data_IF_832085747752
#
_entry.id   IF_832085747752
#
_cell.length_a   1.000
_cell.length_b   1.000
_cell.length_c   1.000
_cell.angle_alpha   90.00
_cell.angle_beta   90.00
_cell.angle_gamma   90.00
#
_symmetry.space_group_name_H-M   'P 1'
#
loop_
_entity.id
_entity.type
_entity.pdbx_description
1 polymer ?
#
# COMPACT_ATOMS: atom_id res chain seq x y z
N UNK A 1 10.88 -5.67 -14.41
CA UNK A 1 11.32 -5.98 -12.79
C UNK A 1 11.32 -4.85 -12.14
N UNK A 2 10.54 -5.33 -10.88
CA UNK A 2 10.13 -4.27 -9.74
C UNK A 2 11.37 -3.83 -9.14
N UNK A 3 12.05 -2.32 -8.47
CA UNK A 3 13.39 -2.25 -7.96
C UNK A 3 13.76 -2.95 -6.69
N UNK A 4 14.70 -3.01 -6.46
CA UNK A 4 15.13 -3.83 -5.18
C UNK A 4 14.85 -2.90 -4.26
N UNK A 5 14.52 -2.29 -4.05
CA UNK A 5 13.85 -0.95 -2.86
C UNK A 5 12.29 -1.78 -2.63
N UNK A 6 11.54 -2.36 -3.67
CA UNK A 6 10.30 -2.71 -3.55
C UNK A 6 10.86 -4.12 -2.93
N UNK A 7 11.27 -5.16 -3.60
CA UNK A 7 11.69 -6.20 -3.33
C UNK A 7 11.83 -6.46 -2.11
N UNK A 8 12.80 -5.70 -1.31
CA UNK A 8 13.30 -5.61 -0.06
C UNK A 8 11.92 -5.61 0.76
N UNK A 9 10.86 -4.32 0.89
CA UNK A 9 10.07 -4.02 1.03
C UNK A 9 8.98 -4.74 1.18
N UNK A 10 8.38 -5.78 0.30
CA UNK A 10 7.83 -6.80 0.49
C UNK A 10 8.02 -7.80 1.13
N UNK A 11 9.82 -8.12 1.16
CA UNK A 11 10.24 -9.39 1.91
C UNK A 11 9.77 -9.23 3.25
N UNK A 12 10.06 -7.81 3.99
CA UNK A 12 9.84 -7.57 5.20
C UNK A 12 7.98 -7.90 5.59
N UNK A 13 7.42 -7.10 4.81
CA UNK A 13 5.91 -6.83 5.12
C UNK A 13 5.28 -8.79 5.00
N UNK A 14 5.97 -9.39 4.03
CA UNK A 14 5.54 -10.81 3.74
C UNK A 14 6.27 -12.07 4.51
N UNK A 15 7.44 -11.54 5.57
CA UNK A 15 8.72 -12.33 6.37
C UNK A 15 8.76 -13.01 5.54
N UNK A 16 9.55 -13.04 4.04
CA UNK A 16 10.51 -13.77 3.26
C UNK A 16 11.49 -13.24 3.04
N UNK A 17 12.42 -13.63 2.26
CA UNK A 17 13.49 -12.96 1.59
C UNK A 17 13.55 -12.33 0.10
N UNK A 18 14.35 -11.53 -0.25
CA UNK A 18 13.87 -10.76 -1.17
C UNK A 18 13.74 -11.79 -2.39
N UNK A 19 15.18 -12.41 -2.15
CA UNK A 19 14.76 -14.08 -3.46
C UNK A 19 13.55 -14.80 -3.88
N UNK A 20 12.86 -14.59 -2.66
CA UNK A 20 11.50 -15.65 -2.49
C UNK A 20 10.27 -14.42 -3.27
N UNK A 21 10.18 -13.12 -3.20
CA UNK A 21 9.74 -11.96 -3.92
C UNK A 21 10.29 -12.11 -5.50
N UNK A 22 11.50 -12.25 -5.78
CA UNK A 22 12.24 -12.33 -7.32
C UNK A 22 11.77 -13.34 -7.93
N UNK A 23 11.49 -14.47 -7.32
CA UNK A 23 11.27 -16.00 -8.08
C UNK A 23 9.95 -16.46 -8.48
N UNK A 24 9.29 -17.36 -9.14
CA UNK A 24 8.39 -17.25 -9.57
C UNK A 24 7.02 -18.27 -9.46
N UNK A 25 7.99 -19.18 -7.54
CA UNK A 25 7.04 -19.76 -6.51
C UNK A 25 6.46 -18.69 -6.12
N UNK A 26 5.33 -19.25 -5.16
CA UNK A 26 4.06 -19.24 -4.02
C UNK A 26 5.15 -19.32 -2.84
N UNK A 27 4.90 -18.22 -1.82
CA UNK A 27 5.27 -18.23 -0.60
C UNK A 27 4.66 -17.96 0.27
N UNK A 28 4.87 -18.69 1.37
CA UNK A 28 4.25 -19.05 2.49
C UNK A 28 5.07 -18.84 4.14
N UNK A 29 4.36 -17.81 4.61
CA UNK A 29 5.76 -17.67 5.85
C UNK A 29 5.25 -17.14 7.01
N UNK A 30 5.53 -17.89 8.10
CA UNK A 30 4.95 -17.39 9.34
C UNK A 30 4.99 -16.00 9.54
N UNK A 31 3.86 -15.18 10.35
CA UNK A 31 4.23 -13.71 10.55
C UNK A 31 5.66 -13.87 11.91
N UNK A 32 6.06 -13.14 12.08
CA UNK A 32 7.35 -12.66 12.89
C UNK A 32 6.76 -11.31 13.08
N UNK A 33 7.19 -10.53 14.13
CA UNK A 33 7.52 -8.78 13.98
C UNK A 33 8.62 -8.87 13.14
N UNK A 34 8.90 -7.46 12.48
CA UNK A 34 10.14 -7.38 11.95
C UNK A 34 10.25 -5.17 11.51
N UNK A 35 11.17 -4.95 12.09
CA UNK A 35 11.16 -3.58 11.71
C UNK A 35 11.10 -2.97 9.95
N UNK A 36 10.71 -2.03 10.05
CA UNK A 36 10.43 -1.35 9.19
C UNK A 36 9.52 -1.69 7.89
N UNK A 37 8.78 -2.60 9.12
CA UNK A 37 7.05 -2.97 7.66
C UNK A 37 6.76 -1.83 7.87
N UNK A 38 6.08 -1.92 6.71
CA UNK A 38 4.80 -0.89 6.34
C UNK A 38 3.81 -0.77 7.56
N UNK A 39 3.14 0.02 7.49
CA UNK A 39 1.80 0.50 8.81
C UNK A 39 1.02 -0.70 9.14
N UNK A 40 1.41 -1.09 9.83
CA UNK A 40 0.55 -2.83 10.09
C UNK A 40 0.56 -2.62 11.69
N UNK A 41 -0.55 -2.65 11.99
CA UNK A 41 -1.18 -2.55 13.45
C UNK A 41 -0.79 -4.01 14.11
N UNK A 42 -0.13 -4.57 14.57
CA UNK A 42 0.35 -6.52 14.59
C UNK A 42 -1.05 -7.52 14.97
N UNK A 43 -2.06 -6.66 15.64
CA UNK A 43 -2.94 -7.07 15.43
C UNK A 43 -3.66 -7.68 14.59
N UNK A 44 -3.73 -7.16 13.42
CA UNK A 44 -4.47 -7.36 11.72
C UNK A 44 -3.15 -7.88 11.07
N UNK A 45 -2.63 -7.88 11.50
CA UNK A 45 -1.62 -9.07 10.52
C UNK A 45 -1.40 -10.05 10.91
N UNK A 46 -1.80 -10.67 12.30
CA UNK A 46 -1.46 -12.23 12.97
C UNK A 46 -2.50 -13.29 12.46
N UNK A 47 -3.89 -12.56 11.23
CA UNK A 47 -4.66 -13.38 10.76
C UNK A 47 -3.80 -14.37 9.30
N UNK A 48 -4.50 -13.25 8.37
CA UNK A 48 -3.83 -13.69 7.39
C UNK A 48 -3.55 -12.35 6.24
N UNK A 49 -2.04 -12.35 5.60
CA UNK A 49 -1.83 -10.62 4.36
C UNK A 49 -1.78 -11.96 3.40
N UNK A 50 -2.06 -11.04 2.25
CA UNK A 50 -1.47 -11.79 0.83
C UNK A 50 -1.33 -11.19 -0.06
N UNK A 51 -0.64 -11.10 -0.68
CA UNK A 51 -0.23 -9.83 -1.77
C UNK A 51 -0.02 -10.94 -3.29
N UNK A 52 -0.45 -10.45 -4.48
CA UNK A 52 0.19 -10.99 -5.75
C UNK A 52 1.09 -10.21 -6.77
N UNK A 53 2.32 -10.79 -6.93
CA UNK A 53 3.36 -9.79 -7.37
C UNK A 53 3.83 -10.39 -8.51
N UNK A 54 3.99 -10.86 -9.60
CA UNK A 54 4.28 -11.13 -10.99
C UNK A 54 3.65 -12.32 -10.85
N UNK A 55 2.68 -12.21 -11.05
CA UNK A 55 1.00 -14.00 -11.06
C UNK A 55 1.82 -14.50 -10.09
N UNK A 56 2.12 -14.57 -8.70
CA UNK A 56 2.46 -15.17 -7.91
C UNK A 56 2.32 -14.63 -6.65
N UNK A 57 2.12 -15.54 -5.54
CA UNK A 57 1.61 -15.51 -3.81
C UNK A 57 2.29 -15.17 -3.10
N UNK A 58 2.45 -14.26 -2.92
CA UNK A 58 2.83 -14.31 -1.39
C UNK A 58 1.95 -14.03 0.36
N UNK A 59 2.14 -14.94 0.84
CA UNK A 59 1.35 -15.37 1.99
C UNK A 59 2.41 -14.77 3.74
N UNK A 60 1.60 -14.21 4.47
CA UNK A 60 1.82 -13.99 6.10
C UNK A 60 0.93 -14.39 6.85
N UNK A 61 1.30 -14.58 8.01
CA UNK A 61 0.04 -14.93 8.78
C UNK A 61 0.53 -16.07 9.96
N UNK A 62 -0.32 -16.21 10.75
CA UNK A 62 -0.27 -17.26 11.71
C UNK A 62 -0.45 -18.93 10.84
N UNK A 63 0.38 -19.56 12.10
CA UNK A 63 1.11 -21.23 11.63
C UNK A 63 0.03 -21.83 10.78
N UNK A 64 -1.20 -21.97 11.99
CA UNK A 64 -2.39 -22.93 11.17
C UNK A 64 -3.46 -22.16 9.89
N UNK A 65 -3.19 -21.18 9.83
CA UNK A 65 -3.60 -20.17 8.87
C UNK A 65 -3.22 -20.66 7.64
N UNK A 66 -1.61 -19.97 7.62
CA UNK A 66 -0.27 -20.09 6.30
C UNK A 66 -0.88 -21.69 5.92
N UNK A 67 -1.08 -22.78 7.21
CA UNK A 67 -0.88 -24.33 6.74
C UNK A 67 -1.79 -24.41 5.73
N UNK A 68 -2.91 -23.76 6.03
CA UNK A 68 -4.53 -23.92 5.16
C UNK A 68 -4.15 -23.29 4.09
N UNK A 69 -3.49 -22.36 4.12
CA UNK A 69 -3.54 -21.45 2.73
C UNK A 69 -2.51 -22.55 1.69
N UNK A 70 -1.23 -22.93 2.66
CA UNK A 70 -0.18 -23.87 1.70
C UNK A 70 -0.87 -24.97 0.77
N UNK A 71 -1.75 -25.48 1.85
CA UNK A 71 -2.84 -26.63 1.05
C UNK A 71 -3.68 -26.45 0.20
N UNK A 72 -4.57 -25.17 -0.05
CA UNK A 72 -5.23 -24.64 -1.42
C UNK A 72 -4.73 -23.81 -2.24
N UNK A 73 -3.43 -23.61 -1.89
CA UNK A 73 -2.91 -22.44 -2.90
C UNK A 73 -1.70 -22.62 -3.28
N UNK A 74 -1.23 -23.87 -2.97
CA UNK A 74 0.50 -24.04 -3.59
C UNK A 74 0.96 -23.83 -4.95
N UNK A 75 -0.24 -24.50 -5.29
CA UNK A 75 -0.37 -24.33 -7.13
C UNK A 75 -1.00 -23.09 -7.70
N UNK A 76 -1.93 -22.62 -7.11
CA UNK A 76 -2.60 -21.68 -7.62
C UNK A 76 -1.69 -20.40 -8.30
N UNK A 77 -1.79 -19.92 -9.35
CA UNK A 77 -2.02 -18.70 -10.14
C UNK A 77 -2.29 -17.54 -9.29
N UNK A 78 -0.97 -16.18 -9.08
CA UNK A 78 -2.08 -14.81 -8.44
C UNK A 78 -2.89 -14.31 -9.80
N UNK A 79 -2.87 -14.57 -10.62
CA UNK A 79 -3.64 -14.16 -11.77
C UNK A 79 -5.25 -14.46 -11.12
N UNK A 80 -6.04 -13.12 -11.36
CA UNK A 80 -7.40 -12.99 -10.97
C UNK A 80 -7.39 -13.36 -9.73
N UNK A 81 -6.50 -13.65 -8.51
CA UNK A 81 -6.49 -14.31 -7.15
C UNK A 81 -7.71 -13.77 -6.84
N UNK A 82 -7.66 -12.26 -6.59
CA UNK A 82 -8.50 -11.41 -5.80
C UNK A 82 -10.07 -11.31 -6.26
N UNK A 83 -10.37 -12.15 -7.01
CA UNK A 83 -11.93 -12.64 -8.19
C UNK A 83 -12.74 -12.36 -6.81
N UNK A 84 -13.82 -12.00 -7.16
CA UNK A 84 -14.93 -12.17 -5.91
C UNK A 84 -15.46 -14.20 -5.44
N UNK A 85 -15.12 -14.91 -6.70
CA UNK A 85 -15.42 -16.17 -5.88
C UNK A 85 -13.73 -16.46 -4.70
N UNK A 86 -12.98 -16.32 -5.00
CA UNK A 86 -11.41 -16.86 -4.46
C UNK A 86 -11.60 -15.60 -3.17
N UNK A 87 -12.06 -14.74 -2.77
CA UNK A 87 -12.50 -13.76 -1.55
C UNK A 87 -13.18 -14.38 -0.63
N UNK A 88 -14.21 -15.03 -1.18
CA UNK A 88 -15.40 -15.61 -0.92
C UNK A 88 -14.80 -17.11 0.01
N UNK A 89 -13.76 -17.61 -0.59
CA UNK A 89 -12.98 -19.15 -0.89
C UNK A 89 -12.43 -18.53 0.75
N UNK A 90 -11.47 -17.32 0.74
CA UNK A 90 -10.72 -16.82 1.62
C UNK A 90 -11.58 -16.67 3.00
N UNK A 91 -12.49 -15.90 2.64
CA UNK A 91 -13.54 -15.80 3.71
C UNK A 91 -13.76 -16.99 4.74
N UNK A 92 -14.17 -17.89 3.81
CA UNK A 92 -14.63 -19.51 4.32
C UNK A 92 -13.57 -20.01 4.75
N UNK A 93 -12.74 -20.09 5.04
CA UNK A 93 -11.13 -20.81 5.58
C UNK A 93 -11.12 -19.22 6.58
N UNK A 94 -11.13 -18.45 6.72
CA UNK A 94 -11.21 -18.08 7.74
C UNK A 94 -12.39 -17.94 9.56
N UNK A 95 -12.83 -18.07 8.69
CA UNK A 95 -14.44 -18.33 9.48
C UNK A 95 -13.95 -19.33 10.47
N UNK A 96 -13.02 -20.12 11.37
CA UNK A 96 -12.86 -20.89 12.42
C UNK A 96 -12.16 -20.64 12.94
N UNK A 97 -11.30 -19.18 12.70
CA UNK A 97 -10.45 -18.69 13.43
C UNK A 97 -11.15 -17.17 13.74
N UNK A 98 -12.24 -17.42 13.52
CA UNK A 98 -12.80 -16.13 13.94
C UNK A 98 -12.17 -14.76 13.47
N UNK A 99 -11.83 -14.73 11.96
CA UNK A 99 -11.14 -13.98 11.37
C UNK A 99 -12.26 -13.48 9.86
N UNK A 100 -12.04 -12.71 9.33
CA UNK A 100 -12.81 -11.95 8.01
C UNK A 100 -11.91 -11.20 7.80
N UNK A 101 -11.97 -11.26 5.93
CA UNK A 101 -11.44 -10.15 4.36
C UNK A 101 -11.76 -8.79 5.56
N UNK A 102 -10.71 -8.07 5.67
CA UNK A 102 -11.39 -6.96 6.07
C UNK A 102 -10.96 -6.00 4.61
N UNK A 103 -9.99 -6.42 3.75
CA UNK A 103 -9.76 -5.42 2.50
C UNK A 103 -9.07 -5.90 1.20
N UNK A 104 -9.36 -5.92 0.50
CA UNK A 104 -8.34 -6.01 -0.84
C UNK A 104 -8.67 -4.77 -1.76
N UNK A 105 -6.97 -4.46 -2.07
CA UNK A 105 -7.31 -3.36 -3.19
C UNK A 105 -6.13 -3.31 -4.04
N UNK A 106 -5.95 -2.84 -4.75
CA UNK A 106 -4.60 -2.93 -5.51
C UNK A 106 -3.35 -1.95 -5.44
N UNK A 107 -2.29 -2.15 -5.60
CA UNK A 107 -1.34 -1.19 -5.61
C UNK A 107 -0.50 -0.81 -7.10
N UNK A 108 -0.71 0.67 -7.00
CA UNK A 108 0.28 0.78 -8.13
C UNK A 108 0.86 1.78 -7.90
N UNK A 109 2.31 1.18 -8.36
CA UNK A 109 3.53 1.92 -8.23
C UNK A 109 3.60 2.56 -9.93
N UNK A 110 4.78 3.45 -9.49
CA UNK A 110 5.15 4.21 -11.05
C UNK A 110 5.88 3.69 -11.66
N UNK A 111 5.79 4.00 -12.91
CA UNK A 111 6.95 3.43 -13.90
C UNK A 111 8.43 4.15 -13.53
N UNK A 112 9.38 3.36 -13.76
CA UNK A 112 10.50 3.59 -13.15
C UNK A 112 10.84 4.89 -13.86
N UNK A 113 10.58 5.15 -15.11
CA UNK A 113 11.19 5.77 -16.42
C UNK A 113 10.17 6.78 -16.27
N UNK A 114 9.42 7.20 -15.15
CA UNK A 114 8.09 8.51 -15.19
C UNK A 114 8.57 9.30 -14.22
N UNK A 115 10.06 8.83 -13.15
CA UNK A 115 10.57 10.04 -12.36
C UNK A 115 11.17 10.98 -12.87
N UNK A 116 10.77 12.38 -12.68
CA UNK A 116 11.22 13.18 -13.32
C UNK A 116 12.80 13.74 -12.76
N UNK A 117 13.64 13.37 -13.80
CA UNK A 117 14.95 13.52 -13.67
C UNK A 117 15.62 14.95 -12.97
N UNK A 118 14.41 15.58 -13.02
CA UNK A 118 14.81 17.15 -12.27
C UNK A 118 13.58 17.98 -12.41
N UNK A 119 12.90 18.04 -12.01
CA UNK A 119 11.49 18.78 -12.21
C UNK A 119 10.34 18.87 -12.38
N UNK A 120 9.51 18.65 -11.74
CA UNK A 120 8.05 18.42 -12.39
C UNK A 120 7.94 19.81 -13.55
N UNK A 121 8.19 19.69 -14.59
CA UNK A 121 7.23 20.41 -15.53
C UNK A 121 6.01 19.76 -15.86
N UNK A 122 5.00 20.57 -14.68
CA UNK A 122 3.94 20.21 -15.20
C UNK A 122 3.57 20.71 -16.72
N UNK A 123 2.98 19.70 -17.37
CA UNK A 123 2.79 19.96 -18.55
C UNK A 123 1.88 21.81 -18.26
N UNK A 124 2.44 22.37 -19.80
CA UNK A 124 2.26 23.64 -19.90
C UNK A 124 0.70 23.79 -19.87
N UNK A 125 -0.04 24.26 -18.83
CA UNK A 125 -1.32 24.16 -18.67
C UNK A 125 -1.67 25.45 -19.29
N UNK A 126 -1.05 26.14 -20.01
CA UNK A 126 -1.10 27.38 -20.50
C UNK A 126 -3.07 27.57 -21.06
N UNK A 127 -3.59 26.51 -20.93
CA UNK A 127 -5.06 27.28 -21.73
C UNK A 127 -6.09 26.75 -21.13
N UNK A 128 -6.65 26.27 -20.19
CA UNK A 128 -8.15 26.02 -19.16
C UNK A 128 -7.97 26.74 -17.99
N UNK A 129 -7.41 25.53 -17.08
CA UNK A 129 -7.29 26.28 -15.52
C UNK A 129 -6.44 26.58 -14.88
N UNK A 130 -5.93 27.72 -15.10
CA UNK A 130 -5.06 28.32 -14.21
C UNK A 130 -5.53 28.04 -12.83
N UNK A 131 -4.61 26.56 -11.88
CA UNK A 131 -4.63 26.32 -10.37
C UNK A 131 -3.45 26.80 -9.96
N UNK A 132 -3.11 27.57 -8.72
CA UNK A 132 -1.93 27.45 -7.97
C UNK A 132 -1.89 26.20 -7.27
N UNK A 133 -0.88 26.15 -7.19
CA UNK A 133 -0.23 24.35 -6.33
C UNK A 133 0.61 24.97 -4.97
N UNK A 134 0.10 24.90 -4.62
CA UNK A 134 0.38 24.89 -2.96
C UNK A 134 1.05 23.95 -1.85
N UNK A 135 2.21 23.61 -1.47
CA UNK A 135 3.07 22.59 -0.95
C UNK A 135 2.39 23.11 0.16
N UNK A 136 2.17 21.88 1.61
CA UNK A 136 2.61 21.87 2.70
C UNK A 136 3.76 21.14 3.51
N UNK A 137 3.87 21.20 4.31
CA UNK A 137 5.01 20.41 4.97
C UNK A 137 4.51 19.80 5.98
N UNK A 138 5.25 19.02 6.92
CA UNK A 138 4.48 17.97 7.69
C UNK A 138 3.84 18.98 8.95
N UNK A 139 4.78 20.22 9.62
CA UNK A 139 3.68 20.95 10.43
C UNK A 139 2.27 21.77 9.82
N UNK A 140 2.37 22.55 8.53
CA UNK A 140 1.50 23.13 7.82
C UNK A 140 0.28 21.78 7.50
N UNK A 141 0.71 20.94 7.28
CA UNK A 141 -0.37 19.60 6.99
C UNK A 141 -1.67 19.61 8.16
N UNK A 142 -1.14 20.09 9.59
CA UNK A 142 -1.59 19.73 10.64
C UNK A 142 -2.99 20.42 10.67
N UNK A 143 -2.87 21.59 10.08
CA UNK A 143 -4.25 22.62 9.81
C UNK A 143 -5.17 21.83 9.34
N UNK A 144 -5.13 20.85 8.86
CA UNK A 144 -6.07 20.18 7.97
C UNK A 144 -6.61 19.07 8.66
N UNK A 145 -6.25 18.51 9.84
CA UNK A 145 -6.44 17.31 10.91
C UNK A 145 -7.97 17.52 11.11
N UNK A 146 -8.79 18.28 11.10
CA UNK A 146 -10.51 18.38 11.75
C UNK A 146 -11.18 18.42 10.63
N UNK A 147 -10.58 19.15 9.22
CA UNK A 147 -10.82 19.03 8.02
C UNK A 147 -11.26 17.64 6.97
N UNK A 148 -12.59 17.08 7.29
CA UNK A 148 -12.56 15.79 6.54
C UNK A 148 -12.86 16.01 5.52
N UNK A 149 -12.75 17.06 4.35
CA UNK A 149 -12.67 16.81 3.17
C UNK A 149 -11.40 16.17 2.67
N UNK A 150 -10.54 16.33 3.06
CA UNK A 150 -9.33 15.53 2.96
C UNK A 150 -8.38 13.98 3.53
N UNK A 151 -9.36 13.36 4.57
CA UNK A 151 -9.18 12.18 4.79
C UNK A 151 -8.96 10.98 3.66
N UNK A 152 -9.26 11.45 2.89
CA UNK A 152 -8.07 10.43 1.96
C UNK A 152 -6.94 10.74 1.59
N UNK A 153 -6.58 12.36 1.91
CA UNK A 153 -5.29 13.17 1.02
C UNK A 153 -4.21 12.56 2.79
N UNK A 154 -4.63 12.42 3.94
CA UNK A 154 -3.88 12.92 5.33
C UNK A 154 -4.72 11.60 5.85
N UNK A 155 -3.92 10.76 6.68
CA UNK A 155 -4.42 9.77 7.34
C UNK A 155 -4.23 10.25 8.85
N UNK A 156 -3.32 11.34 9.52
CA UNK A 156 -2.91 11.60 10.62
C UNK A 156 -2.67 10.60 11.36
N UNK A 157 -2.05 9.41 11.34
CA UNK A 157 -1.51 8.10 12.02
C UNK A 157 -0.15 8.63 12.74
N UNK A 158 -0.26 8.08 13.54
CA UNK A 158 1.41 8.56 14.05
C UNK A 158 2.09 7.50 13.79
N UNK A 159 2.13 6.18 13.77
CA UNK A 159 2.44 4.91 13.05
C UNK A 159 2.55 5.22 11.25
N UNK A 160 2.49 5.79 10.42
CA UNK A 160 2.94 6.45 9.40
C UNK A 160 2.66 8.04 8.94
N UNK A 161 3.41 9.12 9.61
CA UNK A 161 3.24 10.47 9.80
C UNK A 161 2.71 10.68 8.36
N UNK A 162 2.69 11.93 7.86
CA UNK A 162 2.01 12.35 7.07
C UNK A 162 2.74 13.48 6.75
N UNK A 163 3.89 13.53 5.41
CA UNK A 163 4.84 14.02 5.31
C UNK A 163 5.17 15.35 4.33
N UNK A 164 4.24 15.19 3.20
CA UNK A 164 4.48 15.91 2.51
C UNK A 164 2.51 16.20 1.93
N UNK A 165 2.34 17.58 1.07
CA UNK A 165 0.77 17.70 1.08
C UNK A 165 0.95 18.83 0.03
N UNK A 166 0.24 18.56 -0.87
CA UNK A 166 0.06 19.96 -2.28
C UNK A 166 -1.32 19.55 -2.50
N UNK A 167 -2.23 20.79 -2.48
CA UNK A 167 -3.02 21.29 -2.74
C UNK A 167 -3.34 22.03 -4.13
N UNK A 168 -4.00 21.67 -5.10
CA UNK A 168 -4.75 22.67 -6.52
C UNK A 168 -5.56 23.67 -5.56
N UNK A 169 -5.30 24.85 -5.49
CA UNK A 169 -5.82 26.06 -5.46
C UNK A 169 -6.50 27.13 -6.48
N UNK A 170 -7.54 27.60 -6.61
CA UNK A 170 -8.45 28.68 -6.97
C UNK A 170 -9.02 29.64 -6.73
N UNK A 171 -8.69 30.71 -6.53
CA UNK A 171 -9.05 32.26 -5.98
C UNK A 171 -9.39 31.66 -4.10
N UNK A 172 -8.12 31.30 -3.74
CA UNK A 172 -8.26 31.13 -2.51
C UNK A 172 -8.74 29.78 -1.71
N UNK A 173 -9.76 28.59 -2.65
CA UNK A 173 -10.25 27.72 -2.38
C UNK A 173 -9.40 26.06 -3.15
N UNK A 174 -8.89 25.40 -1.98
CA UNK A 174 -8.79 24.00 -2.36
C UNK A 174 -9.58 23.73 -3.26
N UNK A 175 -9.07 23.16 -4.15
CA UNK A 175 -10.01 21.84 -5.77
C UNK A 175 -9.92 20.92 -5.31
N UNK A 176 -8.65 20.20 -4.77
CA UNK A 176 -7.90 19.16 -4.42
C UNK A 176 -6.76 19.03 -3.58
N UNK A 177 -6.30 17.77 -3.13
CA UNK A 177 -5.73 17.48 -2.23
C UNK A 177 -4.78 16.34 -2.40
N UNK A 178 -3.45 16.16 -3.01
CA UNK A 178 -2.95 14.86 -2.63
C UNK A 178 -2.02 15.00 -1.33
N UNK A 179 -1.72 13.63 -0.62
CA UNK A 179 -1.48 14.05 0.40
C UNK A 179 -0.48 13.03 0.24
N UNK A 180 0.78 12.81 1.36
CA UNK A 180 1.95 11.77 1.15
C UNK A 180 2.50 10.83 2.42
N UNK A 181 1.75 10.03 3.02
CA UNK A 181 2.35 9.65 4.16
C UNK A 181 3.92 8.50 4.45
N UNK A 182 4.64 8.01 5.25
CA UNK A 182 5.51 7.51 5.34
C UNK A 182 5.26 6.37 5.82
N UNK A 183 4.92 5.16 5.02
CA UNK A 183 4.44 4.12 5.05
C UNK A 183 5.17 3.10 5.66
N UNK A 184 6.69 3.56 5.47
CA UNK A 184 7.72 2.71 6.10
C UNK A 184 9.32 3.42 5.53
N UNK A 185 10.21 2.75 6.43
CA UNK A 185 11.74 4.04 5.89
C UNK A 185 11.39 3.94 4.28
N UNK A 186 11.57 2.80 3.35
CA UNK A 186 11.30 3.08 1.73
C UNK A 186 10.24 3.41 1.07
N UNK A 187 8.75 3.58 1.68
CA UNK A 187 7.42 4.07 0.75
C UNK A 187 6.92 5.11 1.52
N UNK A 188 6.38 5.83 0.54
CA UNK A 188 5.42 6.83 0.90
C UNK A 188 4.07 6.07 0.34
N UNK A 189 3.44 6.44 1.12
CA UNK A 189 1.84 6.23 0.52
C UNK A 189 0.82 7.39 0.10
N UNK A 190 0.57 7.42 -0.95
CA UNK A 190 -0.25 8.52 -1.42
C UNK A 190 -1.58 8.52 -1.40
N UNK A 191 -2.64 9.50 -0.79
CA UNK A 191 -4.02 9.71 -0.69
C UNK A 191 -4.02 11.23 -2.26
N UNK A 192 -5.48 11.18 -2.41
CA UNK A 192 -6.05 11.90 -3.08
C UNK A 192 -7.21 12.15 -2.68
N UNK A 193 -7.69 13.63 -2.48
CA UNK A 193 -9.27 13.48 -2.50
C UNK A 193 -9.39 14.95 -3.33
#
# INVERSE_FOLDING_TARGET
>A
MYGEELSRQLALDYCCSPADVADSENHFSIYAPQEGRRRFQEALIRGLKIAVVNGKLLFTGSEEIVAECRKRYADVTGEWFFDAKRLREIEELLLPFHLRVAQAHPFFLPEADVMPSSGISLPDASDALAFDLIRYDQNAILQFREDNRFDEAFAFDPYAPDVLGIAAAKDGQILGMAGASADSPLFWQIGIN
#
